data_IF_944506840732
#
_entry.id   IF_944506840732
#
_cell.length_a   1.000
_cell.length_b   1.000
_cell.length_c   1.000
_cell.angle_alpha   90.00
_cell.angle_beta   90.00
_cell.angle_gamma   90.00
#
_symmetry.space_group_name_H-M   'P 1'
#
loop_
_entity.id
_entity.type
_entity.pdbx_description
1 polymer ?
#
# COMPACT_ATOMS: atom_id res chain seq x y z
N UNK A 1 -19.55 -15.39 -1.49
CA UNK A 1 -18.25 -14.54 -0.75
C UNK A 1 -17.44 -15.98 0.24
N UNK A 2 -16.18 -15.83 -0.18
CA UNK A 2 -15.13 -17.14 -0.54
C UNK A 2 -14.43 -16.32 0.47
N UNK A 3 -13.61 -17.51 1.92
CA UNK A 3 -12.65 -16.90 2.76
C UNK A 3 -11.23 -17.66 2.25
N UNK A 4 -9.97 -16.86 1.77
CA UNK A 4 -9.03 -17.66 1.78
C UNK A 4 -8.49 -17.72 2.99
N UNK A 5 -7.92 -18.68 3.62
CA UNK A 5 -7.09 -18.75 4.72
C UNK A 5 -5.91 -19.03 4.41
N UNK A 6 -4.71 -17.99 5.26
CA UNK A 6 -3.65 -18.16 5.01
C UNK A 6 -2.65 -18.20 6.38
N UNK A 7 -1.53 -18.39 6.54
CA UNK A 7 -0.61 -17.93 7.71
C UNK A 7 -0.66 -16.31 8.35
N UNK A 8 -0.69 -15.66 7.29
CA UNK A 8 -1.37 -14.20 7.61
C UNK A 8 -2.80 -13.72 8.30
N UNK A 9 -3.47 -14.13 7.85
CA UNK A 9 -5.32 -14.63 8.53
C UNK A 9 -5.66 -14.86 7.51
N UNK A 10 -7.26 -14.82 7.78
CA UNK A 10 -8.61 -14.79 6.30
C UNK A 10 -8.62 -13.59 5.64
N UNK A 11 -8.32 -13.66 4.16
CA UNK A 11 -8.23 -12.93 3.17
C UNK A 11 -10.12 -13.14 2.85
N UNK A 12 -10.93 -11.89 2.48
CA UNK A 12 -12.16 -12.67 2.02
C UNK A 12 -12.33 -11.60 0.90
N UNK A 13 -13.34 -12.25 -0.23
CA UNK A 13 -13.40 -11.93 -1.55
C UNK A 13 -14.87 -12.06 -1.66
N UNK A 14 -15.68 -11.35 -2.53
CA UNK A 14 -16.99 -11.48 -2.13
C UNK A 14 -17.76 -10.84 -3.57
N UNK A 15 -18.75 -11.47 -4.16
CA UNK A 15 -19.23 -10.52 -5.16
C UNK A 15 -20.52 -10.08 -4.81
N UNK A 16 -21.06 -8.53 -5.10
CA UNK A 16 -22.43 -8.63 -5.02
C UNK A 16 -22.97 -8.07 -6.65
N UNK A 17 -24.12 -8.71 -7.14
CA UNK A 17 -24.38 -8.61 -8.33
C UNK A 17 -25.01 -7.15 -8.49
N UNK A 18 -25.07 -6.28 -9.48
CA UNK A 18 -25.57 -5.29 -9.87
C UNK A 18 -26.87 -5.43 -10.45
N UNK A 19 -27.36 -4.22 -10.49
CA UNK A 19 -28.90 -4.04 -10.41
C UNK A 19 -29.48 -3.31 -11.66
N UNK A 20 -30.58 -3.93 -12.04
CA UNK A 20 -31.36 -2.73 -13.19
C UNK A 20 -30.10 -2.47 -14.70
N UNK A 21 -30.25 -1.34 -14.92
CA UNK A 21 -29.44 -1.08 -16.85
C UNK A 21 -28.29 -1.32 -16.24
N UNK A 22 -27.66 -0.88 -14.74
CA UNK A 22 -26.01 -1.46 -14.93
C UNK A 22 -25.65 -3.18 -14.44
N UNK A 23 -26.96 -3.90 -14.18
CA UNK A 23 -26.26 -5.22 -13.79
C UNK A 23 -25.43 -6.01 -14.99
N UNK A 24 -25.66 -5.82 -15.98
CA UNK A 24 -23.87 -6.71 -16.94
C UNK A 24 -22.51 -5.80 -16.95
N UNK A 25 -22.96 -4.31 -16.62
CA UNK A 25 -21.39 -3.72 -16.44
C UNK A 25 -20.59 -4.79 -15.62
N UNK A 26 -18.78 -4.50 -16.04
CA UNK A 26 -17.98 -4.57 -15.48
C UNK A 26 -18.04 -4.71 -13.99
N UNK A 27 -17.31 -4.93 -12.85
CA UNK A 27 -17.42 -4.59 -11.25
C UNK A 27 -16.59 -3.85 -11.04
N UNK A 28 -17.13 -2.89 -9.92
CA UNK A 28 -15.74 -1.91 -9.42
C UNK A 28 -15.40 -2.68 -8.10
N UNK A 29 -13.96 -2.87 -8.33
CA UNK A 29 -12.96 -3.23 -7.16
C UNK A 29 -13.51 -2.57 -6.12
N UNK A 30 -14.12 -2.84 -4.56
CA UNK A 30 -13.50 -1.83 -3.10
C UNK A 30 -12.46 -2.96 -2.32
N UNK A 31 -11.43 -2.10 -1.73
CA UNK A 31 -10.11 -3.24 -1.49
C UNK A 31 -10.16 -2.20 -0.03
N UNK A 32 -10.12 -3.09 0.90
CA UNK A 32 -9.33 -2.78 2.56
C UNK A 32 -8.36 -3.99 3.23
N UNK A 33 -8.34 -3.80 4.12
CA UNK A 33 -7.61 -4.70 5.24
C UNK A 33 -8.17 -4.97 6.73
N UNK A 34 -8.26 -6.06 7.34
CA UNK A 34 -8.73 -5.78 8.50
C UNK A 34 -7.72 -6.25 9.86
N UNK A 35 -6.63 -6.11 9.11
CA UNK A 35 -5.51 -6.57 9.96
C UNK A 35 -4.81 -4.97 10.64
N UNK A 36 -4.31 -4.62 11.49
CA UNK A 36 -3.83 -3.37 12.30
C UNK A 36 -1.98 -3.50 12.70
N UNK A 37 -1.15 -2.30 12.71
CA UNK A 37 0.11 -2.59 13.57
C UNK A 37 -0.02 -2.95 14.79
N UNK A 38 -1.50 -2.84 15.44
CA UNK A 38 -1.78 -3.16 17.01
C UNK A 38 -1.42 -4.63 17.61
N UNK A 39 -0.93 -4.90 18.61
CA UNK A 39 -0.85 -6.33 19.57
C UNK A 39 -2.23 -6.84 19.41
N UNK A 40 -2.39 -7.74 19.79
CA UNK A 40 -3.50 -8.59 20.81
C UNK A 40 -3.89 -8.25 21.69
N UNK A 41 -5.02 -7.39 22.72
CA UNK A 41 -5.05 -6.53 23.95
C UNK A 41 -5.17 -5.26 24.06
N UNK A 42 -4.66 -4.56 22.88
CA UNK A 42 -4.39 -2.97 22.65
C UNK A 42 -5.67 -2.13 23.45
N UNK A 43 -7.19 -2.58 23.21
CA UNK A 43 -8.29 -2.50 23.44
C UNK A 43 -8.71 -2.51 24.80
N UNK A 44 -8.33 -3.42 25.41
CA UNK A 44 -8.12 -3.53 27.19
C UNK A 44 -6.80 -2.57 27.73
N UNK A 45 -5.93 -1.64 26.99
CA UNK A 45 -4.66 -1.30 27.89
C UNK A 45 -4.89 0.32 27.12
N UNK A 46 -3.62 0.69 26.50
CA UNK A 46 -3.41 1.86 26.74
C UNK A 46 -4.04 2.88 25.46
N UNK A 47 -4.75 2.05 24.51
CA UNK A 47 -5.79 2.43 23.28
C UNK A 47 -6.84 2.04 23.68
N UNK A 48 -8.04 2.16 24.23
CA UNK A 48 -8.94 2.12 24.16
C UNK A 48 -10.00 2.72 22.97
N UNK A 49 -11.00 1.77 22.78
CA UNK A 49 -11.92 2.24 21.88
C UNK A 49 -12.87 3.51 22.92
N UNK A 50 -13.17 4.85 22.31
CA UNK A 50 -13.91 5.71 22.63
C UNK A 50 -14.56 6.84 21.71
N UNK A 51 -15.77 7.36 22.03
CA UNK A 51 -16.31 8.21 20.83
C UNK A 51 -16.94 9.15 21.98
N UNK A 52 -16.67 10.22 21.35
CA UNK A 52 -17.59 11.77 22.10
C UNK A 52 -18.83 12.51 21.25
N UNK A 53 -19.24 11.17 19.93
CA UNK A 53 -20.13 11.96 19.24
C UNK A 53 -20.01 12.29 17.85
N UNK A 54 -18.62 12.99 18.29
CA UNK A 54 -17.40 14.08 17.08
C UNK A 54 -16.34 13.29 16.76
N UNK A 55 -16.10 12.72 17.35
CA UNK A 55 -14.62 11.56 17.19
C UNK A 55 -14.76 10.38 18.15
N UNK A 56 -14.37 9.30 16.97
CA UNK A 56 -13.67 8.05 17.61
C UNK A 56 -12.08 7.93 17.61
N UNK A 57 -11.46 7.11 18.48
CA UNK A 57 -10.45 7.11 18.89
C UNK A 57 -10.62 5.27 19.19
N UNK A 58 -9.19 4.43 18.65
CA UNK A 58 -9.00 3.47 18.99
C UNK A 58 -8.37 2.83 17.88
N UNK A 59 -7.60 1.16 18.59
CA UNK A 59 -6.58 0.63 17.68
C UNK A 59 -7.59 0.78 16.21
N UNK A 60 -6.67 1.33 15.07
CA UNK A 60 -7.30 0.48 13.63
C UNK A 60 -8.63 1.22 12.83
N UNK A 61 -8.99 2.68 13.49
CA UNK A 61 -10.40 2.83 13.69
C UNK A 61 -10.19 3.66 12.04
N UNK A 62 -8.56 4.53 12.03
CA UNK A 62 -8.50 5.03 10.92
C UNK A 62 -7.65 4.41 9.72
N UNK A 63 -7.20 3.53 10.24
CA UNK A 63 -6.62 2.71 9.01
C UNK A 63 -6.71 1.34 9.64
N UNK A 64 -7.18 0.38 8.52
CA UNK A 64 -8.52 0.87 7.93
C UNK A 64 -9.80 0.73 8.45
N UNK A 65 -10.13 0.16 9.60
CA UNK A 65 -11.70 -0.40 10.08
C UNK A 65 -12.80 0.00 9.67
N UNK A 66 -12.73 1.79 10.00
CA UNK A 66 -13.72 2.71 9.53
C UNK A 66 -14.07 2.63 7.92
N UNK A 67 -12.98 2.51 7.37
CA UNK A 67 -12.93 2.50 6.01
C UNK A 67 -14.10 1.12 5.48
N UNK A 68 -13.98 -0.14 5.80
CA UNK A 68 -14.40 -0.90 5.92
C UNK A 68 -16.06 -1.02 6.25
N UNK A 69 -16.10 0.15 7.24
CA UNK A 69 -17.83 0.16 8.00
C UNK A 69 -18.41 1.31 6.75
N UNK A 70 -17.56 2.18 5.92
CA UNK A 70 -18.08 2.61 4.74
C UNK A 70 -18.27 2.16 3.75
N UNK A 71 -18.07 0.72 3.50
CA UNK A 71 -17.81 -0.18 2.50
C UNK A 71 -18.94 -0.84 2.68
N UNK A 72 -19.26 -1.16 4.26
CA UNK A 72 -20.51 -2.53 4.64
C UNK A 72 -22.05 -1.24 4.25
N UNK A 73 -21.85 -0.28 4.94
CA UNK A 73 -23.43 0.45 4.94
C UNK A 73 -23.37 1.67 3.83
N UNK A 74 -22.43 1.45 3.10
CA UNK A 74 -22.59 2.37 1.35
C UNK A 74 -23.63 0.71 1.37
N UNK A 75 -23.38 -0.63 1.02
CA UNK A 75 -23.84 -1.40 0.37
C UNK A 75 -24.85 -1.82 0.93
N UNK A 76 -25.52 -1.77 2.24
CA UNK A 76 -26.52 -1.51 2.72
C UNK A 76 -27.42 -0.77 2.52
N UNK A 77 -27.07 0.11 2.23
CA UNK A 77 -27.59 1.43 1.72
C UNK A 77 -27.90 1.47 -0.05
N UNK A 78 -26.93 1.08 -0.61
CA UNK A 78 -27.33 0.79 -1.78
C UNK A 78 -28.44 -0.20 -2.19
N UNK A 79 -28.64 -1.62 -1.30
CA UNK A 79 -29.42 -2.29 -1.58
C UNK A 79 -30.85 -2.51 -1.21
N UNK A 80 -30.64 -0.78 0.11
CA UNK A 80 -32.25 -0.75 0.52
C UNK A 80 -32.76 0.09 -0.56
N UNK A 81 -32.11 1.12 -1.13
CA UNK A 81 -32.67 1.69 -2.37
C UNK A 81 -32.85 0.95 -3.67
N UNK A 82 -32.03 -0.02 -4.26
CA UNK A 82 -32.32 -1.21 -5.01
C UNK A 82 -33.24 -1.91 -5.12
N UNK A 83 -33.45 -1.99 -4.32
CA UNK A 83 -34.85 -3.37 -3.44
C UNK A 83 -36.24 -2.43 -3.29
N UNK A 84 -36.21 -0.81 -3.14
CA UNK A 84 -37.44 -0.43 -3.35
C UNK A 84 -37.20 0.32 -5.15
N UNK A 85 -36.57 0.00 -6.03
CA UNK A 85 -36.43 0.29 -7.31
C UNK A 85 -36.57 1.81 -7.25
N UNK A 86 -35.70 2.21 -6.73
CA UNK A 86 -35.05 3.63 -6.99
C UNK A 86 -33.94 4.04 -7.36
N UNK A 87 -32.70 3.23 -7.69
CA UNK A 87 -32.00 2.90 -8.33
C UNK A 87 -31.50 1.97 -9.23
N UNK A 88 -30.37 2.01 -10.25
CA UNK A 88 -29.46 1.07 -10.78
C UNK A 88 -28.39 1.03 -10.15
N UNK A 89 -27.47 0.31 -9.92
CA UNK A 89 -26.31 0.10 -9.51
C UNK A 89 -25.26 -1.09 -10.28
N UNK A 90 -23.71 -0.83 -10.47
CA UNK A 90 -23.19 -1.86 -10.91
C UNK A 90 -22.86 -3.04 -10.44
N UNK A 91 -22.49 -4.01 -10.69
CA UNK A 91 -21.96 -5.17 -9.85
C UNK A 91 -20.80 -4.73 -8.62
N UNK A 92 -20.48 -5.03 -7.95
CA UNK A 92 -19.73 -4.76 -6.49
C UNK A 92 -18.84 -5.77 -6.06
N UNK A 93 -16.94 -6.06 -6.41
CA UNK A 93 -16.50 -6.97 -6.14
C UNK A 93 -15.81 -6.56 -4.57
N UNK A 94 -15.32 -7.13 -3.86
CA UNK A 94 -15.03 -6.81 -2.57
C UNK A 94 -13.84 -7.72 -2.52
N UNK A 95 -12.61 -6.99 -1.63
CA UNK A 95 -11.14 -7.96 -1.19
C UNK A 95 -11.08 -7.46 -0.15
N UNK A 96 -11.00 -8.13 1.18
CA UNK A 96 -10.32 -7.81 2.82
C UNK A 96 -9.41 -8.27 2.97
N UNK A 97 -8.05 -8.17 2.76
CA UNK A 97 -6.79 -8.72 3.26
C UNK A 97 -7.00 -8.34 4.76
N UNK A 98 -5.45 -9.43 5.21
CA UNK A 98 -5.55 -9.65 6.69
C UNK A 98 -3.79 -9.45 6.81
N UNK A 99 -3.20 -8.87 5.93
CA UNK A 99 -1.43 -8.96 5.83
C UNK A 99 -1.00 -7.56 5.35
N UNK A 100 -2.11 -6.51 5.19
CA UNK A 100 -1.36 -5.31 4.38
C UNK A 100 -0.05 -4.99 5.25
N UNK A 101 -0.40 -4.58 6.63
CA UNK A 101 0.67 -3.93 7.35
C UNK A 101 2.41 -4.96 7.75
N UNK A 102 2.32 -5.86 7.06
CA UNK A 102 3.56 -6.43 6.47
C UNK A 102 3.91 -6.85 5.47
N UNK A 103 2.89 -6.16 4.21
CA UNK A 103 3.20 -6.25 3.16
C UNK A 103 2.94 -6.61 2.35
N UNK A 104 1.58 -7.47 2.33
CA UNK A 104 0.88 -8.28 1.76
C UNK A 104 1.10 -9.72 1.16
N UNK A 105 2.40 -10.36 2.28
CA UNK A 105 2.95 -11.78 1.42
C UNK A 105 2.22 -12.76 0.92
N UNK A 106 0.78 -12.26 1.42
CA UNK A 106 0.18 -13.22 1.30
C UNK A 106 -1.48 -12.82 -0.11
N UNK A 107 -1.88 -11.71 0.61
CA UNK A 107 -2.65 -11.18 -0.57
C UNK A 107 -2.34 -10.71 -1.70
N UNK A 108 -1.07 -10.20 -1.78
CA UNK A 108 -0.85 -9.68 -3.09
C UNK A 108 -1.58 -10.53 -4.34
N UNK A 109 -1.04 -11.58 -4.30
CA UNK A 109 -1.65 -12.64 -5.80
C UNK A 109 -2.81 -12.71 -5.54
N UNK A 110 -3.19 -12.87 -4.67
CA UNK A 110 -5.23 -12.96 -4.92
C UNK A 110 -5.97 -11.50 -5.18
N UNK A 111 -5.13 -10.49 -4.67
CA UNK A 111 -5.40 -9.05 -4.90
C UNK A 111 -5.76 -8.94 -6.66
N UNK A 112 -4.46 -9.25 -7.35
CA UNK A 112 -4.21 -9.19 -8.51
C UNK A 112 -5.44 -9.61 -9.38
N UNK A 113 -5.93 -11.60 -8.91
CA UNK A 113 -6.55 -12.05 -10.06
C UNK A 113 -7.66 -11.45 -9.36
N UNK A 114 -8.42 -11.18 -8.25
CA UNK A 114 -9.22 -10.62 -7.59
C UNK A 114 -9.75 -9.48 -8.93
N UNK A 115 -9.06 -8.54 -8.90
CA UNK A 115 -9.30 -7.44 -9.82
C UNK A 115 -9.52 -7.79 -11.62
N UNK A 116 -9.02 -8.78 -11.47
CA UNK A 116 -9.29 -9.42 -13.13
C UNK A 116 -10.99 -8.97 -13.88
N UNK A 117 -10.67 -8.48 -14.54
CA UNK A 117 -12.63 -7.92 -15.26
C UNK A 117 -12.91 -7.07 -14.52
N UNK A 118 -12.62 -6.56 -13.21
CA UNK A 118 -13.24 -5.20 -12.97
C UNK A 118 -12.85 -3.52 -13.93
N UNK A 119 -13.78 -2.48 -13.25
CA UNK A 119 -13.97 -1.52 -14.38
C UNK A 119 -13.00 -0.59 -13.43
N UNK A 120 -13.08 -0.47 -12.35
CA UNK A 120 -12.36 0.37 -11.69
C UNK A 120 -12.17 -0.36 -10.40
N UNK A 121 -10.74 0.31 -9.48
CA UNK A 121 -10.65 0.23 -8.37
C UNK A 121 -10.97 1.27 -7.13
N UNK A 122 -11.50 0.91 -6.17
CA UNK A 122 -11.61 1.85 -5.16
C UNK A 122 -10.87 1.19 -3.52
N UNK A 123 -9.55 1.94 -3.25
CA UNK A 123 -9.38 1.55 -1.73
C UNK A 123 -9.59 2.40 -0.82
N UNK A 124 -10.20 1.42 0.16
CA UNK A 124 -10.40 2.40 1.25
C UNK A 124 -9.42 2.77 2.46
N UNK A 125 -8.49 3.09 2.24
CA UNK A 125 -7.42 3.32 3.21
C UNK A 125 -7.54 4.77 3.64
N UNK A 126 -6.96 5.61 4.74
CA UNK A 126 -7.20 6.86 5.21
C UNK A 126 -6.99 7.84 4.13
N UNK A 127 -8.28 8.94 4.04
CA UNK A 127 -7.82 10.50 3.19
C UNK A 127 -6.28 11.10 3.21
N UNK A 128 -6.16 12.07 2.43
CA UNK A 128 -5.32 12.68 2.87
C UNK A 128 -6.01 14.20 3.65
N UNK A 129 -4.99 14.73 5.04
CA UNK A 129 -5.34 15.64 6.24
C UNK A 129 -6.60 16.51 5.32
N UNK A 130 -6.95 16.99 4.44
CA UNK A 130 -8.21 17.80 4.14
C UNK A 130 -9.12 17.10 3.13
N UNK A 131 -9.14 15.48 3.21
CA UNK A 131 -10.29 14.63 3.03
C UNK A 131 -9.38 13.82 1.01
N UNK A 132 -9.03 14.48 0.52
CA UNK A 132 -8.20 14.32 -0.20
C UNK A 132 -8.12 12.77 -0.61
N UNK A 133 -8.21 12.52 -2.09
CA UNK A 133 -8.30 11.25 -2.83
C UNK A 133 -7.07 10.81 -2.71
N UNK A 134 -6.36 9.90 -3.25
CA UNK A 134 -4.96 9.50 -3.61
C UNK A 134 -5.24 8.55 -5.39
N UNK A 135 -4.57 9.42 -5.93
CA UNK A 135 -4.04 8.69 -7.13
C UNK A 135 -3.29 8.46 -7.51
N UNK A 136 -2.43 8.29 -6.58
CA UNK A 136 -0.25 8.36 -7.08
C UNK A 136 -0.69 7.16 -5.47
N UNK A 137 0.90 6.29 -5.29
CA UNK A 137 1.22 6.42 -4.31
C UNK A 137 2.75 5.81 -4.46
N UNK A 138 3.95 6.47 -3.71
CA UNK A 138 5.20 6.26 -3.57
C UNK A 138 5.29 4.16 -3.61
N UNK A 139 6.22 4.04 -4.41
CA UNK A 139 6.64 2.59 -4.22
C UNK A 139 7.51 1.87 -3.29
N UNK A 140 7.10 1.03 -2.77
CA UNK A 140 7.71 0.46 -1.27
C UNK A 140 8.52 -1.17 -1.30
N UNK A 141 9.92 -0.51 -1.36
CA UNK A 141 10.76 -1.95 -1.68
C UNK A 141 11.38 -2.20 0.09
N UNK A 142 11.53 -3.53 0.33
CA UNK A 142 12.79 -3.81 1.68
C UNK A 142 13.21 -4.94 0.74
N UNK A 143 14.81 -4.70 0.69
CA UNK A 143 15.90 -5.91 -0.13
C UNK A 143 16.56 -6.08 1.21
N UNK A 144 16.53 -7.60 1.63
CA UNK A 144 17.88 -7.99 2.31
C UNK A 144 19.16 -8.25 1.02
N UNK A 145 20.18 -7.94 1.98
CA UNK A 145 21.22 -7.96 1.03
C UNK A 145 22.65 -8.89 2.13
N UNK A 146 22.49 -10.40 1.55
CA UNK A 146 23.35 -11.37 2.31
C UNK A 146 24.89 -11.72 1.83
N UNK A 147 25.42 -12.02 2.54
CA UNK A 147 26.74 -12.22 1.85
C UNK A 147 27.86 -13.27 2.81
N UNK A 148 27.94 -14.36 2.13
CA UNK A 148 28.92 -15.33 2.59
C UNK A 148 30.60 -15.25 2.01
N UNK A 149 31.12 -15.14 3.08
CA UNK A 149 32.71 -15.42 2.84
C UNK A 149 32.94 -16.90 3.36
N UNK A 150 34.32 -16.81 3.34
CA UNK A 150 35.30 -18.33 4.19
C UNK A 150 36.61 -17.63 5.44
N UNK A 151 35.77 -18.24 6.63
CA UNK A 151 36.46 -18.07 7.31
C UNK A 151 38.12 -18.61 7.96
N UNK A 152 39.02 -17.73 8.02
CA UNK A 152 40.01 -18.12 8.35
C UNK A 152 41.30 -17.23 9.94
N UNK A 153 41.77 -17.94 10.29
CA UNK A 153 42.34 -17.32 11.16
C UNK A 153 43.19 -16.02 10.69
N UNK A 154 42.91 -14.83 10.90
CA UNK A 154 43.40 -13.71 10.49
C UNK A 154 44.88 -13.10 10.35
N UNK A 155 45.62 -13.84 11.53
CA UNK A 155 47.15 -13.70 11.60
C UNK A 155 47.71 -15.18 11.20
N UNK A 156 47.49 -16.36 10.73
CA UNK A 156 48.28 -17.37 10.52
C UNK A 156 47.93 -17.69 8.84
N UNK A 157 46.54 -17.34 8.22
CA UNK A 157 46.59 -17.70 7.08
C UNK A 157 45.16 -17.28 6.46
N UNK A 158 45.34 -15.77 6.53
CA UNK A 158 44.22 -14.75 6.12
C UNK A 158 44.05 -15.02 5.44
N UNK A 159 44.90 -15.07 3.91
CA UNK A 159 45.12 -15.50 2.27
C UNK A 159 43.79 -17.12 2.33
N UNK A 160 43.67 -17.87 3.14
CA UNK A 160 42.58 -19.05 2.87
C UNK A 160 41.62 -18.53 2.61
N UNK A 161 40.86 -17.20 3.53
CA UNK A 161 40.10 -16.59 3.88
C UNK A 161 39.44 -15.88 2.87
N UNK A 162 38.04 -15.45 2.72
CA UNK A 162 37.09 -14.06 2.43
C UNK A 162 36.56 -13.56 3.41
N UNK A 163 36.71 -11.87 3.49
CA UNK A 163 36.11 -11.35 4.30
C UNK A 163 34.43 -10.82 4.11
N UNK A 164 33.53 -11.65 4.54
CA UNK A 164 32.19 -11.00 4.41
C UNK A 164 32.34 -9.56 4.79
N UNK A 165 32.57 -9.14 5.72
CA UNK A 165 32.43 -8.01 6.21
C UNK A 165 33.00 -7.17 5.22
N UNK A 166 34.08 -7.35 4.50
CA UNK A 166 34.65 -6.37 3.87
C UNK A 166 33.75 -6.20 2.29
N UNK A 167 33.34 -7.24 1.74
CA UNK A 167 32.73 -7.54 0.80
C UNK A 167 31.13 -6.69 0.87
N UNK A 168 30.14 -6.56 2.09
CA UNK A 168 29.00 -6.30 2.45
C UNK A 168 29.24 -4.48 2.11
N UNK A 169 30.52 -3.94 2.83
CA UNK A 169 30.41 -2.54 2.73
C UNK A 169 30.56 -2.26 1.08
N UNK A 170 31.78 -3.10 0.55
CA UNK A 170 31.81 -2.33 -0.72
C UNK A 170 30.74 -2.70 -1.62
N UNK A 171 29.74 -3.51 -1.49
CA UNK A 171 28.32 -3.98 -2.33
C UNK A 171 28.14 -2.65 -1.29
N UNK A 172 27.33 -2.91 -0.58
CA UNK A 172 27.10 -1.55 0.06
C UNK A 172 27.19 0.25 -0.56
N UNK A 173 28.34 0.47 -0.84
CA UNK A 173 29.17 1.48 -1.47
C UNK A 173 28.09 1.34 -2.88
N UNK A 174 28.52 -0.39 -3.91
CA UNK A 174 27.34 0.04 -5.27
C UNK A 174 26.27 0.50 -4.73
N UNK A 175 25.33 -0.29 -3.99
CA UNK A 175 23.67 0.08 -3.75
C UNK A 175 24.01 1.84 -3.90
N UNK A 176 24.66 2.45 -2.75
CA UNK A 176 25.23 3.64 -2.65
C UNK A 176 25.03 4.46 -3.70
N UNK A 177 26.04 4.33 -5.05
CA UNK A 177 26.32 4.96 -6.34
C UNK A 177 24.84 4.38 -7.29
N UNK A 178 24.40 2.45 -6.81
CA UNK A 178 23.32 2.82 -7.72
C UNK A 178 21.84 4.12 -7.76
N UNK A 179 21.86 4.46 -6.40
CA UNK A 179 20.84 5.11 -5.72
C UNK A 179 20.96 6.49 -5.83
N UNK A 180 22.48 6.85 -5.92
CA UNK A 180 22.27 8.06 -6.37
C UNK A 180 22.61 8.72 -7.84
N UNK A 181 22.75 7.96 -8.62
CA UNK A 181 22.69 7.62 -10.38
C UNK A 181 21.39 8.02 -10.71
N UNK A 182 20.59 7.19 -9.56
CA UNK A 182 19.23 6.94 -9.74
C UNK A 182 18.19 8.32 -9.18
N UNK A 183 18.65 8.66 -8.22
CA UNK A 183 18.45 10.26 -7.75
C UNK A 183 18.69 11.48 -8.81
N UNK A 184 19.66 11.62 -9.24
CA UNK A 184 20.52 12.62 -10.67
C UNK A 184 19.40 12.46 -11.69
N UNK A 185 19.36 11.49 -12.02
CA UNK A 185 18.23 11.11 -13.08
C UNK A 185 16.64 11.47 -12.80
N UNK A 186 15.91 10.96 -11.50
CA UNK A 186 14.81 11.29 -11.05
C UNK A 186 14.77 12.77 -11.16
N UNK A 187 15.65 13.68 -10.74
CA UNK A 187 15.94 14.67 -10.67
C UNK A 187 15.32 15.81 -11.51
N UNK A 188 15.89 14.93 -12.69
CA UNK A 188 15.63 15.56 -14.31
C UNK A 188 13.95 15.56 -14.97
N UNK A 189 13.02 14.18 -14.12
CA UNK A 189 12.08 13.88 -14.56
C UNK A 189 11.19 14.80 -13.70
N UNK A 190 10.29 15.64 -14.03
CA UNK A 190 9.36 16.67 -12.97
C UNK A 190 8.85 15.51 -12.04
N UNK A 191 8.21 15.48 -10.75
CA UNK A 191 8.09 14.63 -9.51
C UNK A 191 8.61 13.40 -9.46
N UNK A 192 9.46 12.56 -10.45
CA UNK A 192 10.56 12.02 -9.63
C UNK A 192 11.24 11.60 -8.84
N UNK A 193 11.13 10.90 -8.09
CA UNK A 193 12.25 10.66 -6.91
C UNK A 193 12.51 8.93 -6.29
N UNK A 194 13.87 9.03 -5.68
CA UNK A 194 14.51 7.81 -5.99
C UNK A 194 14.90 7.76 -3.73
N UNK A 195 13.97 7.18 -3.13
CA UNK A 195 14.36 7.79 -1.79
C UNK A 195 15.34 6.35 -1.07
N UNK A 196 16.67 6.47 -0.59
CA UNK A 196 16.95 5.21 -0.17
C UNK A 196 17.73 5.44 1.55
N UNK A 197 17.10 4.40 1.93
CA UNK A 197 18.11 4.10 3.32
C UNK A 197 18.56 2.52 4.03
N UNK A 198 19.58 2.72 4.34
CA UNK A 198 19.99 1.88 5.06
C UNK A 198 19.66 1.43 6.07
N UNK A 199 18.85 0.28 6.37
CA UNK A 199 18.18 0.17 7.34
C UNK A 199 19.01 -0.78 8.74
N UNK A 200 19.73 -1.50 8.74
CA UNK A 200 20.82 -2.34 9.59
C UNK A 200 21.64 -2.95 8.73
N UNK A 201 22.95 -3.10 9.39
CA UNK A 201 24.16 -3.48 8.91
C UNK A 201 24.15 -4.85 10.01
N UNK A 202 24.77 -6.01 9.77
CA UNK A 202 25.06 -6.99 10.83
C UNK A 202 26.10 -7.60 9.67
N UNK A 203 27.17 -7.86 10.58
CA UNK A 203 28.50 -8.47 10.53
C UNK A 203 29.31 -9.12 11.37
N UNK A 204 28.97 -9.89 12.57
CA UNK A 204 29.23 -10.77 13.59
C UNK A 204 30.88 -11.14 13.27
N UNK A 205 31.47 -11.25 14.18
CA UNK A 205 32.54 -11.82 14.31
C UNK A 205 33.69 -11.58 15.48
N UNK A 206 35.33 -11.80 15.04
CA UNK A 206 35.90 -11.91 15.80
C UNK A 206 37.62 -11.24 15.50
N UNK A 207 38.05 -10.24 16.10
CA UNK A 207 39.48 -9.71 15.30
C UNK A 207 40.30 -10.33 14.44
N UNK A 208 40.59 -11.88 15.18
CA UNK A 208 41.37 -12.78 14.88
C UNK A 208 40.79 -13.49 13.91
N UNK A 209 39.56 -13.67 13.20
CA UNK A 209 38.79 -14.62 12.69
C UNK A 209 38.65 -13.94 11.40
N UNK A 210 38.45 -14.49 10.24
CA UNK A 210 38.18 -13.46 8.82
C UNK A 210 36.49 -13.92 8.75
N UNK A 211 35.85 -12.94 9.07
CA UNK A 211 34.41 -12.99 8.96
C UNK A 211 33.41 -13.74 8.00
N UNK A 212 32.83 -14.34 8.42
CA UNK A 212 32.07 -15.67 6.99
C UNK A 212 30.72 -15.32 6.79
N UNK A 213 30.19 -14.37 7.28
CA UNK A 213 28.86 -13.99 7.06
C UNK A 213 28.61 -12.52 7.09
N UNK A 214 27.84 -11.45 6.42
CA UNK A 214 27.15 -10.32 6.97
C UNK A 214 25.58 -10.07 5.89
N UNK A 215 25.46 -9.77 7.02
CA UNK A 215 24.29 -9.10 6.11
C UNK A 215 23.66 -7.50 6.32
N UNK A 216 22.25 -7.02 5.44
CA UNK A 216 22.12 -5.34 5.68
C UNK A 216 20.73 -5.66 5.34
N UNK A 217 19.58 -4.43 5.89
CA UNK A 217 18.05 -4.64 5.22
C UNK A 217 18.45 -3.36 4.50
N UNK A 218 17.77 -3.21 3.34
CA UNK A 218 17.58 -1.58 2.29
C UNK A 218 16.27 -1.53 2.15
N UNK A 219 15.94 -0.13 2.54
CA UNK A 219 14.70 0.28 2.16
C UNK A 219 14.71 1.44 0.82
N UNK A 220 13.51 1.41 -0.42
CA UNK A 220 13.93 1.93 -1.05
C UNK A 220 12.18 2.90 -1.15
N UNK A 221 12.16 3.84 -1.58
CA UNK A 221 11.09 4.24 -2.16
C UNK A 221 11.10 5.25 -3.83
N UNK A 222 9.87 4.83 -4.66
CA UNK A 222 10.20 4.94 -5.80
C UNK A 222 8.85 6.03 -6.30
N UNK A 223 8.94 7.32 -7.07
CA UNK A 223 7.93 7.62 -7.86
C UNK A 223 8.05 7.66 -9.04
N UNK A 224 8.89 6.73 -9.73
CA UNK A 224 8.69 6.24 -11.08
C UNK A 224 9.17 5.01 -11.35
N UNK A 225 8.69 4.18 -11.75
CA UNK A 225 8.31 2.74 -12.39
C UNK A 225 9.34 2.67 -12.84
N UNK A 226 9.72 3.18 -13.99
CA UNK A 226 10.66 2.85 -14.97
C UNK A 226 12.26 2.66 -14.13
N UNK A 227 12.32 3.86 -13.64
CA UNK A 227 13.40 4.16 -12.35
C UNK A 227 13.47 2.85 -11.09
N UNK A 228 12.43 2.67 -10.76
CA UNK A 228 11.90 1.80 -9.48
C UNK A 228 12.49 0.44 -10.12
N UNK A 229 12.29 -0.12 -11.72
CA UNK A 229 12.44 -1.46 -12.15
C UNK A 229 14.01 -1.36 -12.72
N UNK A 230 14.15 -0.23 -13.07
CA UNK A 230 16.17 -0.37 -12.97
C UNK A 230 17.03 -0.77 -11.88
N UNK A 231 16.50 0.17 -11.07
CA UNK A 231 17.22 0.50 -9.25
C UNK A 231 17.30 -1.02 -9.07
N UNK A 232 15.87 -1.81 -8.87
CA UNK A 232 15.97 -2.81 -8.52
C UNK A 232 16.72 -3.92 -9.31
N UNK A 233 16.70 -4.18 -10.46
CA UNK A 233 17.86 -4.81 -11.13
C UNK A 233 18.94 -5.04 -11.37
N UNK A 234 19.42 -3.35 -11.41
CA UNK A 234 20.96 -3.30 -11.37
C UNK A 234 21.42 -4.37 -9.49
N UNK A 235 20.63 -3.88 -8.67
CA UNK A 235 20.64 -4.09 -7.07
C UNK A 235 20.76 -6.05 -7.22
N UNK A 236 19.43 -6.25 -7.71
CA UNK A 236 19.29 -8.23 -7.47
C UNK A 236 20.07 -8.44 -8.70
N UNK A 237 21.01 -7.58 -9.35
CA UNK A 237 22.48 -8.88 -10.46
C UNK A 237 23.36 -8.33 -9.81
N UNK A 238 23.85 -7.91 -8.38
CA UNK A 238 24.98 -7.81 -7.66
C UNK A 238 26.23 -8.69 -7.67
N UNK A 239 26.75 -9.28 -8.17
CA UNK A 239 27.61 -9.62 -8.19
C UNK A 239 29.14 -9.64 -7.30
N UNK A 240 29.88 -10.59 -6.54
CA UNK A 240 30.44 -10.90 -5.56
C UNK A 240 31.95 -9.85 -6.33
N UNK A 241 32.74 -9.10 -5.40
CA UNK A 241 33.98 -8.14 -5.62
C UNK A 241 35.10 -9.53 -5.53
N UNK A 242 34.85 -10.39 -4.40
CA UNK A 242 36.15 -11.31 -4.20
C UNK A 242 35.81 -12.53 -4.68
N UNK A 243 36.81 -13.20 -5.29
CA UNK A 243 37.08 -14.19 -5.38
C UNK A 243 36.61 -15.45 -4.35
N UNK A 244 35.62 -16.28 -4.15
CA UNK A 244 34.69 -17.30 -3.50
C UNK A 244 33.61 -16.77 -2.42
N UNK A 245 33.70 -15.24 -2.23
CA UNK A 245 32.52 -15.21 -1.88
C UNK A 245 30.73 -15.04 -2.63
N UNK A 246 30.14 -15.23 -2.42
CA UNK A 246 28.39 -15.13 -2.65
C UNK A 246 27.87 -13.98 -1.84
N UNK A 247 27.09 -13.21 -3.13
CA UNK A 247 26.43 -12.21 -2.18
C UNK A 247 24.63 -12.79 -2.94
N UNK A 248 23.97 -12.34 -2.30
CA UNK A 248 22.58 -12.61 -2.52
C UNK A 248 21.81 -11.06 -1.90
N UNK A 249 20.40 -11.13 -3.02
CA UNK A 249 19.41 -10.33 -2.63
C UNK A 249 17.97 -10.97 -2.77
N UNK A 250 17.88 -10.80 -2.00
CA UNK A 250 16.36 -11.10 -1.29
C UNK A 250 15.44 -9.64 -1.39
N UNK A 251 13.87 -10.01 -2.16
CA UNK A 251 13.13 -9.06 -1.54
C UNK A 251 12.18 -9.32 -0.64
N UNK A 252 12.33 -8.66 0.77
CA UNK A 252 11.51 -8.90 2.05
C UNK A 252 9.83 -8.20 1.78
N UNK A 253 9.61 -7.26 1.02
CA UNK A 253 8.56 -6.74 0.67
C UNK A 253 8.36 -6.08 -0.45
N UNK A 254 7.27 -5.84 -1.49
CA UNK A 254 7.32 -5.27 -2.52
C UNK A 254 6.19 -4.57 -2.81
N UNK A 255 5.70 -3.40 -3.07
CA UNK A 255 4.72 -2.39 -3.42
C UNK A 255 5.29 -1.50 -4.12
N UNK A 256 4.80 -1.56 -5.69
CA UNK A 256 5.61 -0.62 -6.73
C UNK A 256 5.02 0.34 -6.97
N UNK A 257 6.04 1.68 -7.34
CA UNK A 257 5.80 2.83 -7.98
C UNK A 257 4.31 2.75 -8.60
N UNK A 258 3.31 3.49 -8.05
CA UNK A 258 1.70 4.11 -8.83
C UNK A 258 1.85 5.49 -8.73
N UNK A 259 2.72 5.41 -10.14
CA UNK A 259 2.03 6.79 -10.76
C UNK A 259 0.79 7.15 -11.10
N UNK A 260 0.01 8.55 -10.77
CA UNK A 260 -0.98 9.23 -11.49
C UNK A 260 -1.12 8.89 -12.71
N UNK A 261 -2.24 8.22 -13.61
CA UNK A 261 -2.69 8.07 -15.19
C UNK A 261 -4.35 8.68 -15.27
N UNK A 262 -4.15 9.48 -16.25
CA UNK A 262 -5.60 9.75 -16.84
C UNK A 262 -6.74 8.89 -16.29
N UNK A 263 -6.42 7.36 -16.02
CA UNK A 263 -7.43 6.77 -15.76
C UNK A 263 -7.66 7.39 -14.72
N UNK A 264 -7.02 7.04 -13.64
CA UNK A 264 -6.91 7.22 -12.03
C UNK A 264 -7.53 9.03 -11.87
N UNK A 265 -7.21 10.11 -12.69
CA UNK A 265 -7.28 11.06 -12.74
C UNK A 265 -9.36 11.12 -13.45
N UNK A 266 -9.54 10.44 -14.30
CA UNK A 266 -10.94 10.52 -14.61
C UNK A 266 -12.05 10.01 -13.63
N UNK A 267 -11.69 8.72 -12.88
CA UNK A 267 -12.04 8.10 -11.82
C UNK A 267 -12.30 9.03 -10.60
N UNK A 268 -11.49 9.87 -10.19
CA UNK A 268 -11.19 10.57 -8.97
C UNK A 268 -12.39 11.43 -9.41
N UNK A 269 -12.37 12.05 -10.65
CA UNK A 269 -13.46 13.35 -11.45
C UNK A 269 -14.70 12.88 -11.26
N UNK A 270 -14.83 11.49 -11.28
CA UNK A 270 -16.31 11.19 -11.36
C UNK A 270 -16.97 10.82 -9.97
N UNK A 271 -15.97 10.55 -8.93
CA UNK A 271 -15.73 10.50 -7.36
C UNK A 271 -16.36 12.25 -6.85
N UNK A 272 -15.31 13.10 -7.61
CA UNK A 272 -15.46 14.60 -7.02
C UNK A 272 -16.72 15.08 -7.69
N UNK A 273 -17.12 14.27 -8.57
CA UNK A 273 -18.61 15.02 -9.20
C UNK A 273 -20.07 14.41 -8.72
N UNK A 274 -19.69 13.24 -8.20
CA UNK A 274 -20.72 12.62 -7.23
C UNK A 274 -20.66 13.54 -5.82
N UNK A 275 -19.88 13.97 -5.23
CA UNK A 275 -19.57 14.70 -3.78
C UNK A 275 -20.45 15.82 -4.14
N UNK A 276 -19.76 16.38 -5.06
CA UNK A 276 -20.53 17.88 -5.84
C UNK A 276 -22.48 17.94 -5.88
N UNK A 277 -22.24 16.88 -6.14
CA UNK A 277 -24.26 16.35 -6.57
C UNK A 277 -25.09 15.97 -4.90
N UNK A 278 -24.08 15.56 -4.22
CA UNK A 278 -24.94 15.41 -2.70
C UNK A 278 -24.58 16.70 -1.74
N UNK A 279 -23.28 17.72 -1.86
CA UNK A 279 -23.47 19.30 -1.51
C UNK A 279 -25.04 19.53 -1.57
N UNK A 280 -25.45 20.04 -2.79
CA UNK A 280 -26.64 20.39 -3.19
C UNK A 280 -27.57 20.50 -2.16
N UNK A 281 -27.79 22.14 -1.32
CA UNK A 281 -28.20 22.22 -0.17
C UNK A 281 -28.07 22.39 0.98
N UNK A 282 -26.75 22.00 1.22
CA UNK A 282 -25.92 22.33 2.65
C UNK A 282 -24.68 23.39 2.14
N UNK A 283 -23.84 24.16 2.89
CA UNK A 283 -22.92 24.88 3.01
C UNK A 283 -22.05 24.50 1.69
N UNK A 284 -21.95 25.32 0.75
CA UNK A 284 -20.64 25.45 -0.18
C UNK A 284 -19.00 24.71 0.54
N UNK A 285 -18.98 23.34 0.27
CA UNK A 285 -18.09 22.41 -0.18
C UNK A 285 -17.25 22.83 -1.27
N UNK A 286 -15.40 22.99 -0.96
CA UNK A 286 -15.08 22.40 -2.05
C UNK A 286 -15.14 21.15 -2.46
N UNK A 287 -15.17 21.10 -3.92
CA UNK A 287 -15.03 19.72 -4.33
C UNK A 287 -13.61 18.96 -4.14
N UNK A 288 -14.15 17.60 -3.45
CA UNK A 288 -13.23 16.24 -3.12
C UNK A 288 -12.00 16.45 -4.15
N UNK A 289 -10.59 16.79 -4.08
CA UNK A 289 -9.18 16.81 -4.54
C UNK A 289 -9.07 15.28 -4.78
N UNK A 290 -7.81 15.40 -5.63
CA UNK A 290 -7.06 14.31 -5.64
C UNK A 290 -5.57 14.65 -5.80
N UNK A 291 -4.61 13.96 -5.45
CA UNK A 291 -3.28 13.89 -5.22
C UNK A 291 -3.06 12.78 -5.03
N UNK A 292 -1.45 12.45 -5.23
CA UNK A 292 -0.22 11.42 -4.83
C UNK A 292 0.19 11.71 -3.93
N UNK A 293 0.25 10.44 -2.91
CA UNK A 293 1.06 10.49 -1.50
C UNK A 293 1.86 9.58 -1.21
N UNK A 294 2.63 9.47 -0.13
CA UNK A 294 4.24 9.31 0.04
C UNK A 294 3.72 7.76 1.00
N UNK A 295 2.66 7.36 1.24
CA UNK A 295 2.89 5.89 2.04
C UNK A 295 2.47 5.04 0.90
N UNK A 296 2.66 4.36 0.79
CA UNK A 296 2.37 2.56 -0.12
C UNK A 296 1.28 2.14 0.38
N UNK A 297 0.28 1.33 -0.10
CA UNK A 297 -0.83 0.60 0.17
C UNK A 297 -1.14 -0.39 -0.71
N UNK A 298 -1.83 -1.64 -0.48
CA UNK A 298 -2.11 -2.65 -1.58
C UNK A 298 -2.68 -2.02 -2.59
N UNK A 299 -3.16 -1.00 -2.49
CA UNK A 299 -3.66 -0.38 -3.62
C UNK A 299 -2.40 0.25 -5.03
N UNK A 300 -1.46 0.54 -4.34
CA UNK A 300 -0.43 0.34 -5.62
C UNK A 300 0.15 -0.70 -6.49
N UNK A 301 -0.32 -2.30 -6.10
CA UNK A 301 -0.41 -3.22 -7.04
C UNK A 301 -1.57 -3.24 -8.06
N UNK A 302 -2.35 -2.63 -7.78
CA UNK A 302 -3.42 -2.26 -9.18
C UNK A 302 -3.02 -0.97 -9.61
N UNK A 303 -2.40 0.11 -9.36
CA UNK A 303 -2.52 1.51 -9.37
C UNK A 303 -0.85 1.34 -10.41
N UNK A 304 0.04 0.06 -10.30
CA UNK A 304 0.50 -0.43 -11.55
C UNK A 304 0.05 -1.01 -12.37
N UNK A 305 -0.95 -1.70 -12.69
CA UNK A 305 -1.59 -2.48 -13.43
C UNK A 305 -2.63 -1.27 -14.89
N UNK A 306 -2.80 -1.78 -15.62
CA UNK A 306 -3.96 -0.48 -16.42
C UNK A 306 -5.46 -0.62 -16.04
N UNK A 307 -5.77 -1.00 -14.87
CA UNK A 307 -7.08 -0.67 -14.40
C UNK A 307 -6.98 0.86 -13.20
N UNK A 308 -7.76 1.60 -13.29
CA UNK A 308 -8.29 2.72 -12.79
C UNK A 308 -8.57 2.82 -11.47
N UNK A 309 -7.31 3.55 -10.84
CA UNK A 309 -7.62 3.14 -9.00
C UNK A 309 -7.57 4.43 -8.64
N UNK A 310 -8.17 4.55 -7.69
CA UNK A 310 -8.65 5.57 -6.40
C UNK A 310 -8.09 5.11 -4.70
N UNK A 311 -7.79 5.67 -4.22
CA UNK A 311 -7.59 5.24 -2.81
C UNK A 311 -7.92 6.52 -1.97
N UNK A 312 -7.88 5.78 -0.40
CA UNK A 312 -8.08 7.60 0.20
C UNK A 312 -9.38 7.86 0.86
N UNK A 313 -10.42 6.73 0.60
CA UNK A 313 -11.70 6.60 0.55
C UNK A 313 -12.62 6.53 1.98
N UNK A 314 -11.54 6.39 2.61
CA UNK A 314 -11.69 6.22 4.09
C UNK A 314 -12.34 7.23 5.02
N UNK A 315 -12.85 7.56 5.85
CA UNK A 315 -13.18 8.79 6.45
C UNK A 315 -11.89 9.69 7.05
N UNK A 316 -12.21 11.23 7.29
CA UNK A 316 -11.18 11.86 7.88
C UNK A 316 -11.09 11.62 8.78
N UNK A 317 -9.72 12.05 8.96
CA UNK A 317 -9.09 11.71 10.65
C UNK A 317 -7.81 11.98 11.00
N UNK A 318 -6.95 11.21 11.77
CA UNK A 318 -5.12 11.45 11.70
C UNK A 318 -4.69 10.40 12.98
N UNK A 319 -3.43 10.25 13.37
CA UNK A 319 -2.68 9.66 14.00
C UNK A 319 -2.40 8.20 13.57
N UNK A 320 -2.42 8.12 12.19
CA UNK A 320 -2.67 6.27 11.84
C UNK A 320 -1.38 5.80 12.78
N UNK A 321 -1.21 4.84 12.89
CA UNK A 321 -0.12 3.96 13.78
C UNK A 321 0.96 4.85 15.17
N UNK A 322 -0.26 5.75 15.66
CA UNK A 322 -0.02 6.24 16.75
C UNK A 322 -0.94 6.10 18.26
N UNK A 323 -1.18 6.30 19.30
CA UNK A 323 -1.90 6.13 20.11
C UNK A 323 -3.04 7.65 20.36
N UNK A 324 -2.91 8.21 18.99
CA UNK A 324 -3.55 9.49 19.22
C UNK A 324 -4.68 9.26 17.46
N UNK A 325 -4.81 7.75 17.25
CA UNK A 325 -5.21 7.25 15.92
C UNK A 325 -7.14 7.28 16.06
N UNK A 326 -7.70 8.08 15.53
CA UNK A 326 -9.06 8.49 15.19
C UNK A 326 -9.74 8.95 13.68
N UNK A 327 -10.91 9.02 13.65
CA UNK A 327 -11.99 9.06 12.56
C UNK A 327 -12.50 10.48 13.37
N UNK A 328 -13.31 11.26 12.56
CA UNK A 328 -13.96 12.27 12.17
C UNK A 328 -15.68 11.59 12.11
N UNK A 329 -16.89 11.53 12.84
CA UNK A 329 -17.82 11.00 12.86
C UNK A 329 -18.57 11.33 11.94
N UNK A 330 -18.78 12.72 10.95
CA UNK A 330 -19.37 13.54 10.17
C UNK A 330 -19.00 12.86 8.82
N UNK A 331 -17.76 12.58 8.94
CA UNK A 331 -16.83 12.08 7.38
C UNK A 331 -17.08 10.86 7.12
N UNK A 332 -17.62 9.76 8.24
CA UNK A 332 -17.93 8.39 7.86
C UNK A 332 -19.12 8.89 7.47
N UNK A 333 -20.18 9.31 7.82
CA UNK A 333 -21.51 9.58 6.86
C UNK A 333 -21.60 10.07 5.76
N UNK A 334 -20.72 11.09 5.32
CA UNK A 334 -20.38 11.77 4.20
C UNK A 334 -19.13 10.40 3.06
N UNK A 335 -18.92 10.19 3.52
CA UNK A 335 -17.94 8.88 3.11
C UNK A 335 -19.40 7.24 2.65
N UNK A 336 -19.84 7.08 3.23
CA UNK A 336 -21.00 5.80 3.22
C UNK A 336 -21.91 6.37 2.28
N UNK A 337 -22.45 7.84 1.98
CA UNK A 337 -23.52 8.36 1.11
C UNK A 337 -22.91 8.53 -0.17
N UNK A 338 -21.09 8.78 -0.19
CA UNK A 338 -20.76 9.24 -1.36
C UNK A 338 -20.45 7.86 -2.06
N UNK A 339 -19.98 6.77 -1.25
CA UNK A 339 -19.88 5.48 -2.26
C UNK A 339 -21.19 4.76 -2.74
N UNK A 340 -22.34 5.22 -2.11
CA UNK A 340 -23.77 4.48 -2.52
C UNK A 340 -23.67 5.22 -3.91
N UNK A 341 -23.39 6.87 -3.65
CA UNK A 341 -23.89 7.54 -4.63
C UNK A 341 -22.45 7.34 -6.48
N UNK A 342 -21.27 6.92 -5.93
CA UNK A 342 -20.63 6.53 -6.83
C UNK A 342 -20.94 5.45 -7.88
N UNK A 343 -21.35 4.11 -6.68
CA UNK A 343 -21.85 2.89 -7.24
C UNK A 343 -23.13 3.18 -8.16
N UNK A 344 -24.22 4.15 -7.99
CA UNK A 344 -25.00 4.20 -9.08
C UNK A 344 -24.73 5.42 -10.36
N UNK A 345 -23.44 6.12 -10.01
CA UNK A 345 -22.79 7.22 -10.69
C UNK A 345 -22.22 6.30 -11.71
N UNK A 346 -21.25 5.51 -11.71
CA UNK A 346 -20.56 5.11 -12.51
C UNK A 346 -20.83 4.44 -13.65
N UNK A 347 -20.89 4.92 -14.98
CA UNK A 347 -21.67 4.59 -16.31
C UNK A 347 -20.29 3.66 -16.97
N UNK A 348 -20.68 2.62 -16.96
CA UNK A 348 -19.39 1.37 -17.61
C UNK A 348 -18.70 2.31 -18.94
#
# INVERSE_FOLDING_TARGET
MVLHRTPGGAHLVADFPGRGNAAGAAPVLLIGHSDTVWPVGTLAGDVPWTSDGTRITGPGVYDMKSGLVVMEEALELLRAQADAGTVDHVPVRIIVTADEEIGSPTSGALLLATAEGCSAAIGFESPHPDGDLKVGRLGSTRLALAVSGVPAHAALDPEKGVSATEEIIDQLVRVRDIAARATIRAGARPGARVLYNLGSITAPGLANVVADNAAAVLGFRFSDRDIENEVLGEIEALTPLRPRAQVAVTRLSYRPAWQPRAADQALAAVISGCDAGLGEGGPARLPLGARPAAGAADTNLLGASDLAVVDGFGPRGGGAHARSEHILVDSLWERIRLLAAVLTGIRP
#
